data_IF_594607974170
#
_entry.id   IF_594607974170
#
_cell.length_a   1.000
_cell.length_b   1.000
_cell.length_c   1.000
_cell.angle_alpha   90.00
_cell.angle_beta   90.00
_cell.angle_gamma   90.00
#
_symmetry.space_group_name_H-M   'P 1'
#
loop_
_entity.id
_entity.type
_entity.pdbx_description
1 polymer ?
#
# COMPACT_ATOMS: atom_id res chain seq x y z
N UNK A 1 -34.69 -4.51 -4.06
CA UNK A 1 -33.71 -3.40 -4.64
C UNK A 1 -32.85 -3.63 -5.89
N UNK A 2 -32.81 -2.76 -7.05
CA UNK A 2 -31.75 -3.01 -8.43
C UNK A 2 -30.48 -1.97 -7.76
N UNK A 3 -29.58 -2.78 -8.57
CA UNK A 3 -28.47 -1.75 -8.47
C UNK A 3 -27.85 -1.89 -9.96
N UNK A 4 -27.37 -0.73 -10.36
CA UNK A 4 -26.45 0.15 -11.42
C UNK A 4 -25.05 -0.50 -11.40
N UNK A 5 -24.62 -0.87 -12.01
CA UNK A 5 -23.04 -1.09 -11.88
C UNK A 5 -22.27 -1.41 -13.45
N UNK A 6 -21.63 -0.26 -13.53
CA UNK A 6 -21.40 0.66 -14.96
C UNK A 6 -19.96 0.71 -14.38
N UNK A 7 -18.87 0.83 -15.20
CA UNK A 7 -17.48 1.21 -15.10
C UNK A 7 -16.98 2.25 -16.00
N UNK A 8 -18.17 2.55 -16.80
CA UNK A 8 -17.77 3.94 -18.31
C UNK A 8 -18.95 5.03 -18.04
N UNK A 9 -19.24 6.16 -18.36
CA UNK A 9 -19.83 6.91 -18.56
C UNK A 9 -20.01 7.06 -19.90
N UNK A 10 -19.79 6.14 -20.71
CA UNK A 10 -20.40 6.43 -22.03
C UNK A 10 -21.97 6.05 -22.26
N UNK A 11 -22.94 6.95 -22.99
CA UNK A 11 -24.43 6.80 -23.27
C UNK A 11 -24.48 5.39 -23.50
N UNK A 12 -23.46 4.52 -24.35
CA UNK A 12 -24.02 2.74 -24.64
C UNK A 12 -23.60 2.31 -23.41
N UNK A 13 -22.59 2.32 -22.56
CA UNK A 13 -22.69 1.61 -21.28
C UNK A 13 -23.61 2.07 -20.49
N UNK A 14 -23.85 3.07 -20.21
CA UNK A 14 -25.43 3.43 -19.24
C UNK A 14 -26.18 2.79 -19.89
N UNK A 15 -26.82 3.33 -20.91
CA UNK A 15 -27.94 2.55 -21.27
C UNK A 15 -28.03 0.91 -21.59
N UNK A 16 -26.62 0.27 -21.74
CA UNK A 16 -26.85 -1.09 -21.62
C UNK A 16 -26.97 -1.70 -19.78
N UNK A 17 -26.32 -0.92 -19.01
CA UNK A 17 -26.21 -1.00 -17.72
C UNK A 17 -27.69 -0.81 -16.82
N UNK A 18 -28.61 -0.14 -17.52
CA UNK A 18 -29.81 0.23 -17.01
C UNK A 18 -31.16 -0.66 -17.68
N UNK A 19 -30.69 -1.63 -18.84
CA UNK A 19 -31.19 -2.37 -19.20
C UNK A 19 -30.90 -3.97 -18.52
N UNK A 20 -29.87 -3.99 -18.03
CA UNK A 20 -29.44 -5.34 -17.30
C UNK A 20 -29.11 -4.87 -15.84
N UNK A 21 -29.73 -3.93 -15.04
CA UNK A 21 -29.69 -3.90 -13.96
C UNK A 21 -29.92 -5.33 -12.26
N UNK A 22 -28.72 -5.31 -12.07
CA UNK A 22 -28.15 -6.34 -10.97
C UNK A 22 -29.39 -6.45 -9.52
N UNK A 23 -29.58 -7.59 -9.04
CA UNK A 23 -30.17 -7.56 -7.76
C UNK A 23 -28.96 -7.05 -6.65
N UNK A 24 -29.53 -6.34 -5.82
CA UNK A 24 -28.87 -5.68 -4.39
C UNK A 24 -28.39 -6.76 -4.32
N UNK A 25 -29.30 -7.93 -3.64
CA UNK A 25 -28.53 -8.89 -2.90
C UNK A 25 -26.98 -9.63 -3.63
N UNK A 26 -26.90 -9.42 -4.45
CA UNK A 26 -25.70 -9.88 -5.15
C UNK A 26 -24.22 -8.78 -4.72
N UNK A 27 -24.44 -7.90 -4.03
CA UNK A 27 -23.47 -7.40 -3.40
C UNK A 27 -23.57 -6.92 -1.88
N UNK A 28 -24.64 -8.07 -1.18
CA UNK A 28 -24.67 -7.84 0.07
C UNK A 28 -23.20 -8.24 0.45
N UNK A 29 -21.67 -9.01 0.50
CA UNK A 29 -20.62 -9.86 0.75
C UNK A 29 -19.59 -8.20 0.30
N UNK A 30 -20.07 -7.40 -0.69
CA UNK A 30 -19.61 -6.12 -0.96
C UNK A 30 -19.54 -5.33 -0.04
N UNK A 31 -20.48 -4.98 0.16
CA UNK A 31 -20.97 -3.95 1.41
C UNK A 31 -20.69 -4.22 2.91
N UNK A 32 -20.80 -5.54 3.14
CA UNK A 32 -20.43 -6.64 4.48
C UNK A 32 -18.45 -6.46 4.45
N UNK A 33 -17.94 -6.50 3.52
CA UNK A 33 -16.67 -6.27 3.32
C UNK A 33 -15.86 -4.31 3.80
N UNK A 34 -16.58 -3.81 3.18
CA UNK A 34 -16.54 -2.21 3.25
C UNK A 34 -16.65 -1.65 4.63
N UNK A 35 -18.37 -2.74 4.99
CA UNK A 35 -18.27 -2.40 6.50
C UNK A 35 -17.47 -2.62 7.72
N UNK A 36 -16.83 -4.06 7.49
CA UNK A 36 -15.85 -4.87 8.02
C UNK A 36 -14.37 -4.01 8.18
N UNK A 37 -14.01 -3.43 6.66
CA UNK A 37 -12.78 -2.13 6.52
C UNK A 37 -13.01 -0.93 7.63
N UNK A 38 -14.27 -0.06 7.10
CA UNK A 38 -14.37 0.76 7.87
C UNK A 38 -14.56 0.67 9.32
N UNK A 39 -15.07 -0.09 9.82
CA UNK A 39 -15.05 -0.94 11.37
C UNK A 39 -13.75 -1.09 12.21
N UNK A 40 -12.80 -1.67 11.54
CA UNK A 40 -11.77 -2.26 11.66
C UNK A 40 -10.28 -1.17 11.48
N UNK A 41 -10.63 -0.11 10.52
CA UNK A 41 -9.62 0.93 10.61
C UNK A 41 -10.75 2.14 11.61
N UNK A 42 -11.52 2.10 12.04
CA UNK A 42 -11.68 3.12 12.85
C UNK A 42 -11.59 2.72 14.29
N UNK A 43 -11.65 1.04 14.60
CA UNK A 43 -10.85 0.34 15.83
C UNK A 43 -9.75 0.80 16.16
N UNK A 44 -9.02 0.65 15.12
CA UNK A 44 -7.34 0.47 15.38
C UNK A 44 -6.97 1.87 15.49
N UNK A 45 -7.62 3.41 14.77
CA UNK A 45 -7.58 4.22 14.35
C UNK A 45 -7.70 5.29 15.74
N UNK A 46 -8.89 4.78 16.06
CA UNK A 46 -8.86 5.29 17.35
C UNK A 46 -8.76 5.11 19.19
N UNK A 47 -8.80 4.16 19.02
CA UNK A 47 -8.21 3.65 20.32
C UNK A 47 -6.61 3.58 20.12
N UNK A 48 -6.43 3.62 19.13
CA UNK A 48 -4.31 3.22 19.23
C UNK A 48 -4.06 4.66 19.09
N UNK A 49 -4.20 5.67 18.67
CA UNK A 49 -3.96 7.42 18.29
C UNK A 49 -4.44 7.72 19.64
N UNK A 50 -5.23 7.14 20.47
CA UNK A 50 -5.39 8.12 21.67
C UNK A 50 -4.73 7.71 22.75
N UNK A 51 -4.52 6.31 22.68
CA UNK A 51 -3.28 5.66 23.93
C UNK A 51 -1.78 6.11 23.53
N UNK A 52 -1.45 6.50 21.98
CA UNK A 52 -0.10 6.96 21.95
C UNK A 52 -0.24 8.24 22.21
N UNK A 53 -1.30 9.34 21.85
CA UNK A 53 -1.16 10.63 22.27
C UNK A 53 -0.88 10.70 23.83
N UNK A 54 -1.44 9.95 24.38
CA UNK A 54 -1.62 9.99 26.00
C UNK A 54 -0.52 9.80 26.52
N UNK A 55 0.43 8.66 26.28
CA UNK A 55 1.36 8.09 26.74
C UNK A 55 2.06 9.21 26.17
N UNK A 56 2.45 9.79 25.99
CA UNK A 56 3.89 11.00 25.24
C UNK A 56 3.27 12.50 25.23
N UNK A 57 1.85 12.04 25.62
CA UNK A 57 1.62 13.82 25.71
C UNK A 57 1.33 14.79 24.87
N UNK A 58 1.52 14.04 23.37
CA UNK A 58 1.43 14.39 22.24
C UNK A 58 -0.06 14.30 21.37
N UNK A 59 -0.19 14.23 19.92
CA UNK A 59 -0.93 14.25 19.41
C UNK A 59 -0.52 13.51 18.20
N UNK A 60 -0.74 12.13 18.32
CA UNK A 60 -0.24 11.11 17.31
C UNK A 60 -1.09 10.46 16.71
N UNK A 61 -1.04 10.23 15.81
CA UNK A 61 -1.97 9.29 14.64
C UNK A 61 -1.81 8.43 14.14
N UNK A 62 -2.37 6.78 14.82
CA UNK A 62 -1.79 4.94 14.51
C UNK A 62 -2.83 4.93 13.87
N UNK A 63 -2.60 4.09 12.60
CA UNK A 63 -3.38 3.94 11.70
C UNK A 63 -3.28 2.24 11.29
N UNK A 64 -4.21 1.41 10.88
CA UNK A 64 -3.34 0.40 9.94
C UNK A 64 -2.73 0.64 8.79
N UNK A 65 -3.02 1.33 8.19
CA UNK A 65 -2.72 1.69 6.81
C UNK A 65 -1.51 2.40 6.87
N UNK A 66 -1.69 3.79 7.70
CA UNK A 66 -0.19 4.74 7.87
C UNK A 66 0.73 4.70 8.06
N UNK A 67 0.87 3.74 9.70
CA UNK A 67 1.60 3.72 10.44
C UNK A 67 2.78 2.25 9.91
N UNK A 68 2.09 1.10 9.06
CA UNK A 68 3.09 0.33 8.25
C UNK A 68 3.55 0.96 7.56
N UNK A 69 3.18 1.83 6.49
CA UNK A 69 4.10 2.72 5.95
C UNK A 69 4.97 3.42 6.49
N UNK A 70 4.94 4.03 7.11
CA UNK A 70 5.42 5.03 7.97
C UNK A 70 6.71 3.84 8.45
N UNK A 71 6.78 2.43 9.11
CA UNK A 71 7.45 1.48 9.61
C UNK A 71 8.68 1.58 8.44
N UNK A 72 7.93 1.23 7.08
CA UNK A 72 8.62 0.63 5.81
C UNK A 72 9.45 1.49 5.61
N UNK A 73 9.54 3.22 5.83
CA UNK A 73 10.46 4.12 5.34
C UNK A 73 12.17 4.18 6.96
N UNK A 74 11.07 4.53 7.81
CA UNK A 74 11.80 4.05 9.29
C UNK A 74 12.96 3.34 9.12
N UNK A 75 12.32 1.58 8.67
CA UNK A 75 13.16 0.81 8.97
C UNK A 75 14.22 0.73 7.58
N UNK A 76 14.07 1.48 6.49
CA UNK A 76 14.98 1.49 5.46
C UNK A 76 16.28 2.82 5.90
N UNK A 77 15.37 3.83 6.57
CA UNK A 77 16.45 4.71 7.32
C UNK A 77 17.46 4.21 8.30
N UNK A 78 16.62 2.84 8.82
CA UNK A 78 17.71 1.98 9.89
C UNK A 78 18.66 1.65 9.04
N UNK A 79 18.44 1.08 8.22
CA UNK A 79 18.80 -0.11 7.24
C UNK A 79 20.36 1.00 6.58
N UNK A 80 20.02 1.98 6.50
CA UNK A 80 20.95 2.78 5.75
C UNK A 80 22.16 3.65 6.84
N UNK A 81 21.18 3.79 7.99
CA UNK A 81 22.37 4.70 9.10
C UNK A 81 23.20 2.89 9.96
N UNK A 82 22.83 1.84 9.73
CA UNK A 82 23.54 0.71 9.97
C UNK A 82 24.37 0.54 8.50
N UNK A 83 24.41 0.52 7.80
CA UNK A 83 25.33 0.48 6.52
C UNK A 83 26.67 0.91 7.47
N UNK A 84 27.65 -0.29 7.02
CA UNK A 84 29.26 0.12 7.24
C UNK A 84 29.51 -0.46 5.60
N UNK A 85 30.43 0.66 5.16
CA UNK A 85 30.64 0.80 3.73
C UNK A 85 32.13 -0.43 3.95
N UNK A 86 32.16 -1.05 3.25
CA UNK A 86 33.44 -1.56 2.57
C UNK A 86 33.94 -1.73 1.16
N UNK A 87 35.08 -1.58 1.88
CA UNK A 87 36.21 -1.71 0.15
C UNK A 87 35.50 -2.87 -0.27
N UNK A 88 35.75 -3.12 -1.43
CA UNK A 88 35.57 -4.58 -2.24
C UNK A 88 36.16 -4.06 -3.99
N UNK A 89 37.22 -4.91 -4.76
CA UNK A 89 37.38 -4.44 -5.74
C UNK A 89 36.34 -5.54 -7.01
N UNK A 90 36.61 -4.57 -8.26
CA UNK A 90 35.82 -5.54 -9.03
C UNK A 90 36.33 -5.71 -10.54
N UNK A 91 37.00 -6.44 -11.53
CA UNK A 91 38.19 -6.08 -12.58
C UNK A 91 37.24 -5.99 -13.87
N UNK A 92 37.48 -4.92 -14.67
CA UNK A 92 36.81 -4.77 -15.58
C UNK A 92 37.96 -4.64 -16.78
N UNK A 93 37.60 -5.68 -17.94
CA UNK A 93 38.19 -5.21 -19.50
C UNK A 93 37.57 -5.17 -20.57
N UNK A 94 37.80 -4.04 -20.98
CA UNK A 94 36.99 -3.07 -22.07
C UNK A 94 38.04 -4.13 -22.95
N UNK A 95 36.99 -3.99 -24.26
CA UNK A 95 37.19 -4.74 -25.35
C UNK A 95 36.48 -3.70 -26.76
N UNK A 96 36.76 -4.18 -27.74
CA UNK A 96 36.38 -3.79 -28.99
C UNK A 96 34.59 -4.07 -29.23
N UNK A 97 33.53 -2.82 -28.20
CA UNK A 97 32.57 -3.33 -28.62
C UNK A 97 31.98 -3.59 -27.02
N UNK A 98 32.28 -4.28 -26.09
CA UNK A 98 32.09 -4.82 -24.94
C UNK A 98 33.21 -5.03 -23.79
N UNK A 99 32.19 -4.95 -22.67
CA UNK A 99 32.96 -4.87 -21.19
C UNK A 99 32.90 -5.74 -20.53
N UNK A 100 33.69 -7.11 -20.06
CA UNK A 100 33.76 -7.85 -19.45
C UNK A 100 33.88 -7.48 -17.77
N UNK A 101 33.07 -7.76 -16.81
CA UNK A 101 33.22 -7.81 -15.51
C UNK A 101 33.65 -8.71 -14.76
N UNK A 102 33.95 -9.12 -13.74
CA UNK A 102 33.94 -9.82 -12.52
C UNK A 102 32.50 -9.63 -11.67
N UNK A 103 32.34 -10.51 -10.78
CA UNK A 103 31.61 -10.11 -9.70
C UNK A 103 33.05 -9.68 -8.55
N UNK A 104 31.92 -9.45 -7.28
CA UNK A 104 32.74 -8.44 -6.14
C UNK A 104 33.85 -9.60 -5.66
N UNK A 105 35.30 -8.99 -5.96
CA UNK A 105 36.22 -9.77 -5.35
C UNK A 105 36.51 -8.83 -3.81
N UNK A 106 36.02 -9.76 -3.39
CA UNK A 106 36.55 -9.10 -1.64
C UNK A 106 37.86 -10.02 -1.34
#
# INVERSE_FOLDING_TARGET
MKRLWISSMEDSSIKEGFSNLKDGSNYDNLFDSAKARAIADWLVGMNISRLYSCLYNENYSVGRVQTPTLSMIVNRDDEINSFKKEKYYTVEISMNGFTLSTDRID
#
